data_IF_225523243949
#
_entry.id   IF_225523243949
#
_cell.length_a   1.000
_cell.length_b   1.000
_cell.length_c   1.000
_cell.angle_alpha   90.00
_cell.angle_beta   90.00
_cell.angle_gamma   90.00
#
_symmetry.space_group_name_H-M   'P 1'
#
loop_
_entity.id
_entity.type
_entity.pdbx_description
1 polymer ?
#
# COMPACT_ATOMS: atom_id res chain seq x y z
N UNK A 1 39.93 50.56 -15.13
CA UNK A 1 39.62 51.84 -15.74
C UNK A 1 38.43 51.79 -17.15
N UNK A 2 37.34 52.36 -16.60
CA UNK A 2 37.23 54.05 -16.81
C UNK A 2 37.06 53.96 -18.21
N UNK A 3 35.39 53.53 -18.65
CA UNK A 3 34.53 55.07 -18.61
C UNK A 3 35.13 55.85 -19.63
N UNK A 4 33.92 56.46 -20.49
CA UNK A 4 32.87 57.13 -20.51
C UNK A 4 32.41 57.90 -21.56
N UNK A 5 31.29 58.29 -22.38
CA UNK A 5 29.80 58.53 -21.49
C UNK A 5 29.21 59.11 -22.30
N UNK A 6 28.09 59.37 -23.40
CA UNK A 6 26.70 60.33 -23.55
C UNK A 6 25.60 60.52 -23.69
N UNK A 7 25.01 60.34 -22.46
CA UNK A 7 24.10 61.11 -22.03
C UNK A 7 22.12 60.95 -23.19
N UNK A 8 21.09 60.73 -22.30
CA UNK A 8 20.24 60.80 -21.28
C UNK A 8 18.81 61.06 -21.52
N UNK A 9 17.77 60.67 -21.52
CA UNK A 9 17.27 60.64 -19.90
C UNK A 9 16.10 61.73 -19.92
N UNK A 10 15.03 61.15 -20.01
CA UNK A 10 13.90 61.85 -19.23
C UNK A 10 12.68 62.37 -20.13
N UNK A 11 11.63 61.96 -20.27
CA UNK A 11 10.32 62.44 -20.34
C UNK A 11 9.40 61.83 -19.94
N UNK A 12 9.05 61.63 -18.47
CA UNK A 12 7.80 61.12 -17.96
C UNK A 12 7.05 62.22 -17.70
N UNK A 13 5.67 61.94 -17.53
CA UNK A 13 4.60 62.87 -17.38
C UNK A 13 4.16 63.90 -18.42
N UNK A 14 2.90 63.72 -18.87
CA UNK A 14 2.03 64.60 -18.88
C UNK A 14 1.01 64.64 -20.04
N UNK A 15 -0.03 64.63 -19.72
CA UNK A 15 -1.68 65.68 -20.40
C UNK A 15 -2.16 63.05 -20.86
N UNK A 16 -2.97 63.12 -20.02
CA UNK A 16 -4.28 63.71 -19.50
C UNK A 16 -4.79 64.25 -20.23
N UNK A 17 -6.49 64.44 -20.23
CA UNK A 17 -7.51 64.96 -20.78
C UNK A 17 -7.83 64.59 -22.28
N UNK A 18 -8.54 63.51 -23.09
CA UNK A 18 -9.39 63.38 -23.82
C UNK A 18 -10.69 62.81 -22.56
N UNK A 19 -11.58 63.59 -21.99
CA UNK A 19 -12.84 63.56 -21.69
C UNK A 19 -13.65 62.86 -20.60
N UNK A 20 -13.12 62.69 -19.53
CA UNK A 20 -14.26 62.45 -18.36
C UNK A 20 -15.55 63.23 -18.42
N UNK A 21 -16.20 63.05 -17.87
CA UNK A 21 -17.80 63.41 -17.85
C UNK A 21 -18.86 63.03 -19.25
N UNK A 22 -19.85 62.41 -18.47
CA UNK A 22 -20.91 62.46 -16.94
C UNK A 22 -22.14 61.25 -17.58
N UNK A 23 -21.84 60.21 -16.54
CA UNK A 23 -23.44 59.78 -16.47
C UNK A 23 -23.42 58.71 -15.08
N UNK A 24 -23.94 58.70 -14.24
CA UNK A 24 -23.39 58.06 -12.43
C UNK A 24 -24.66 57.17 -12.67
N UNK A 25 -24.54 55.92 -11.98
CA UNK A 25 -25.13 55.35 -10.76
C UNK A 25 -26.35 53.98 -11.23
N UNK A 26 -25.68 52.85 -11.37
CA UNK A 26 -26.20 52.35 -10.38
C UNK A 26 -25.41 50.66 -10.26
N UNK A 27 -25.09 49.92 -9.15
CA UNK A 27 -24.24 49.38 -8.59
C UNK A 27 -24.38 47.52 -8.44
N UNK A 28 -24.31 46.99 -9.58
CA UNK A 28 -24.16 45.16 -8.75
C UNK A 28 -22.70 44.67 -8.78
N UNK A 29 -22.34 44.02 -8.50
CA UNK A 29 -20.97 43.26 -8.19
C UNK A 29 -20.66 42.38 -9.02
N UNK A 30 -19.67 42.64 -9.29
CA UNK A 30 -19.40 41.25 -10.38
C UNK A 30 -18.19 40.04 -10.08
N UNK A 31 -19.19 38.66 -10.48
CA UNK A 31 -18.74 37.42 -10.36
C UNK A 31 -17.02 37.29 -9.49
N UNK A 32 -16.88 37.02 -8.53
CA UNK A 32 -15.50 36.37 -8.36
C UNK A 32 -15.68 34.66 -8.63
N UNK A 33 -15.19 34.36 -9.96
CA UNK A 33 -14.65 33.43 -10.23
C UNK A 33 -13.33 33.62 -10.75
N UNK A 34 -12.09 33.52 -9.55
CA UNK A 34 -10.71 33.36 -9.81
C UNK A 34 -10.27 32.30 -8.82
N UNK A 35 -9.12 31.23 -9.92
CA UNK A 35 -8.80 30.25 -9.44
C UNK A 35 -8.41 29.81 -7.88
N UNK A 36 -8.86 28.89 -7.25
CA UNK A 36 -8.22 28.81 -5.83
C UNK A 36 -7.86 26.79 -6.70
N UNK A 37 -6.44 26.74 -6.60
CA UNK A 37 -6.10 25.21 -6.00
C UNK A 37 -6.77 24.55 -5.52
N UNK A 38 -7.63 23.54 -6.13
CA UNK A 38 -7.93 22.72 -5.18
C UNK A 38 -7.26 22.31 -3.92
N UNK A 39 -7.98 22.20 -2.96
CA UNK A 39 -7.20 21.11 -1.84
C UNK A 39 -7.56 19.87 -1.90
N UNK A 40 -7.04 18.86 -1.97
CA UNK A 40 -7.16 17.78 -2.00
C UNK A 40 -8.31 17.47 -0.99
N UNK A 41 -9.38 16.12 -1.18
CA UNK A 41 -10.28 15.80 -0.64
C UNK A 41 -10.95 16.09 1.07
N UNK A 42 -11.61 16.82 1.77
CA UNK A 42 -11.19 16.34 3.13
C UNK A 42 -12.35 15.34 3.22
N UNK A 43 -12.06 14.56 3.69
CA UNK A 43 -12.83 13.37 4.52
C UNK A 43 -14.49 13.55 4.36
N UNK A 44 -14.68 12.11 3.76
CA UNK A 44 -16.51 12.72 4.23
C UNK A 44 -17.24 13.17 5.46
N UNK A 45 -18.33 13.66 5.37
CA UNK A 45 -18.83 14.57 7.13
C UNK A 45 -18.63 13.50 8.02
N UNK A 46 -18.14 13.29 9.35
CA UNK A 46 -18.04 11.94 9.70
C UNK A 46 -19.62 11.80 10.47
N UNK A 47 -19.55 10.24 10.59
CA UNK A 47 -20.98 10.12 10.90
C UNK A 47 -21.71 10.84 12.06
N UNK A 48 -22.57 10.94 12.03
CA UNK A 48 -23.92 11.45 13.42
C UNK A 48 -23.61 10.59 14.69
N UNK A 49 -22.64 10.38 15.41
CA UNK A 49 -22.62 9.45 16.56
C UNK A 49 -23.77 9.74 17.77
N UNK A 50 -24.36 8.76 18.72
CA UNK A 50 -25.69 9.28 19.61
C UNK A 50 -24.26 9.49 21.19
N UNK A 51 -24.03 10.27 21.38
CA UNK A 51 -23.24 10.17 22.66
C UNK A 51 -24.29 9.71 23.81
N UNK A 52 -23.87 9.82 24.92
CA UNK A 52 -25.24 9.49 26.13
C UNK A 52 -25.67 10.54 26.68
N UNK A 53 -26.91 10.94 26.70
CA UNK A 53 -27.92 11.54 27.29
C UNK A 53 -27.56 11.27 28.67
N UNK A 54 -26.68 12.47 28.85
CA UNK A 54 -26.46 12.84 30.53
C UNK A 54 -28.02 13.32 31.17
N UNK A 55 -28.56 13.68 30.86
CA UNK A 55 -30.35 13.91 31.38
C UNK A 55 -30.90 12.46 31.45
N UNK A 56 -30.43 11.13 30.67
CA UNK A 56 -31.50 10.30 31.51
C UNK A 56 -30.05 8.95 31.46
N UNK A 57 -28.83 9.67 31.92
CA UNK A 57 -28.07 8.76 32.35
C UNK A 57 -28.07 8.31 34.03
N UNK A 58 -27.85 7.19 34.48
CA UNK A 58 -27.90 6.36 35.23
C UNK A 58 -26.86 7.22 36.61
N UNK A 59 -26.97 7.08 37.85
CA UNK A 59 -26.23 7.59 38.90
C UNK A 59 -25.04 6.81 38.57
N UNK A 60 -25.00 5.64 38.56
CA UNK A 60 -23.69 4.81 38.29
C UNK A 60 -22.59 5.20 36.91
N UNK A 61 -23.76 5.50 36.02
CA UNK A 61 -23.03 6.44 34.74
C UNK A 61 -22.30 7.82 34.92
N UNK A 62 -23.33 8.71 35.19
CA UNK A 62 -22.76 9.55 35.86
C UNK A 62 -21.15 9.67 37.01
N UNK A 63 -21.35 8.62 38.03
CA UNK A 63 -20.40 8.77 38.23
C UNK A 63 -19.10 8.39 37.56
N UNK A 64 -18.75 7.60 36.84
CA UNK A 64 -17.84 6.86 36.17
C UNK A 64 -17.21 7.33 34.60
N UNK A 65 -18.31 8.49 34.24
CA UNK A 65 -18.23 9.57 33.66
C UNK A 65 -17.29 10.93 34.35
N UNK A 66 -17.36 10.93 35.65
CA UNK A 66 -16.91 12.01 36.47
C UNK A 66 -15.48 11.44 37.01
N UNK A 67 -15.26 10.29 37.35
CA UNK A 67 -13.78 9.60 36.85
C UNK A 67 -13.07 9.49 35.58
N UNK A 68 -13.64 9.09 34.64
CA UNK A 68 -13.07 9.47 33.21
C UNK A 68 -12.75 10.45 32.87
N UNK A 69 -13.68 11.56 33.20
CA UNK A 69 -13.36 13.02 32.31
C UNK A 69 -12.23 13.48 33.14
N UNK A 70 -12.07 12.99 34.42
CA UNK A 70 -10.79 13.19 35.38
C UNK A 70 -9.40 12.94 34.73
N UNK A 71 -9.25 11.39 34.84
CA UNK A 71 -8.37 10.69 34.13
C UNK A 71 -7.61 10.70 32.57
N UNK A 72 -8.64 11.43 31.99
CA UNK A 72 -8.94 11.38 30.27
C UNK A 72 -7.54 12.31 29.74
N UNK A 73 -7.38 13.28 30.28
CA UNK A 73 -6.63 14.12 29.70
C UNK A 73 -4.90 13.90 30.07
N UNK A 74 -5.09 13.13 31.15
CA UNK A 74 -3.43 12.32 31.22
C UNK A 74 -2.97 11.18 30.55
N UNK A 75 -4.07 10.72 30.85
CA UNK A 75 -4.04 9.43 29.13
C UNK A 75 -3.72 9.74 27.77
N UNK A 76 -4.50 10.73 27.04
CA UNK A 76 -4.21 11.34 26.21
C UNK A 76 -2.77 11.93 26.02
N UNK A 77 -2.25 12.27 27.19
CA UNK A 77 -1.18 13.60 26.80
C UNK A 77 0.12 11.93 26.33
N UNK A 78 0.11 11.10 27.97
CA UNK A 78 0.76 9.90 27.70
C UNK A 78 0.53 9.13 25.84
N UNK A 79 -0.43 9.15 25.81
CA UNK A 79 -0.70 7.94 24.50
C UNK A 79 0.32 9.39 23.16
N UNK A 80 -0.24 10.65 23.47
CA UNK A 80 0.06 11.88 22.76
C UNK A 80 2.21 11.56 22.64
N UNK A 81 2.70 11.37 23.96
CA UNK A 81 4.08 11.40 24.09
C UNK A 81 4.34 9.88 22.96
N UNK A 82 3.88 8.89 23.45
CA UNK A 82 4.24 7.86 22.87
C UNK A 82 3.68 7.62 21.23
N UNK A 83 3.04 8.33 20.81
CA UNK A 83 2.99 8.69 19.37
C UNK A 83 4.04 9.49 18.64
N UNK A 84 4.33 10.57 19.27
CA UNK A 84 5.55 11.41 18.96
C UNK A 84 6.53 10.80 18.93
N UNK A 85 7.03 9.85 19.87
CA UNK A 85 8.11 8.80 19.94
C UNK A 85 8.33 7.47 18.72
N UNK A 86 7.23 7.16 18.34
CA UNK A 86 7.36 5.76 17.68
C UNK A 86 6.74 6.32 16.66
N UNK A 87 5.91 6.85 15.94
CA UNK A 87 5.35 7.28 15.06
C UNK A 87 5.90 8.30 14.11
N UNK A 88 6.27 10.00 15.40
CA UNK A 88 6.75 10.81 14.63
C UNK A 88 8.41 10.80 14.53
N UNK A 89 8.72 9.89 15.24
CA UNK A 89 10.46 9.35 15.61
C UNK A 89 11.14 10.87 15.96
N UNK A 90 10.41 11.24 17.10
CA UNK A 90 11.05 12.33 18.01
C UNK A 90 12.49 12.23 18.46
N UNK A 91 12.57 11.27 18.97
CA UNK A 91 13.92 10.81 19.09
C UNK A 91 14.79 10.64 18.61
N UNK A 92 14.60 10.38 17.26
CA UNK A 92 15.65 10.80 16.23
C UNK A 92 16.01 12.07 15.54
N UNK A 93 15.05 12.88 15.39
CA UNK A 93 14.81 14.09 14.96
C UNK A 93 15.08 15.23 15.58
N UNK A 94 15.60 14.91 17.36
CA UNK A 94 16.04 15.72 18.53
C UNK A 94 17.89 15.17 18.18
N UNK A 95 18.30 14.04 17.96
CA UNK A 95 19.62 13.54 17.92
C UNK A 95 20.80 14.18 16.78
N UNK A 96 21.62 13.55 16.63
CA UNK A 96 22.63 14.00 15.56
C UNK A 96 22.39 13.01 15.21
N UNK A 97 21.77 11.91 14.56
CA UNK A 97 21.89 10.61 13.86
C UNK A 97 21.60 10.51 12.10
N UNK A 98 21.53 11.43 11.91
CA UNK A 98 21.79 11.68 10.10
C UNK A 98 23.03 10.98 8.97
N UNK A 99 23.86 10.25 9.55
CA UNK A 99 24.82 9.38 8.98
C UNK A 99 24.55 8.41 9.13
N UNK A 100 23.54 7.54 10.03
CA UNK A 100 23.40 5.93 10.54
C UNK A 100 22.17 5.65 9.37
N UNK A 101 22.59 4.20 8.84
CA UNK A 101 21.51 3.62 7.94
C UNK A 101 20.29 3.22 8.97
N UNK A 102 19.54 4.02 7.93
CA UNK A 102 18.49 4.17 8.48
C UNK A 102 17.49 2.61 8.91
N UNK A 103 17.94 1.82 8.25
CA UNK A 103 17.70 0.54 8.58
C UNK A 103 17.74 -0.37 9.90
N UNK A 104 19.06 0.38 10.65
CA UNK A 104 19.76 -0.20 11.44
C UNK A 104 19.80 0.16 13.04
N UNK A 105 19.27 -0.82 13.75
CA UNK A 105 19.00 -0.29 15.47
C UNK A 105 20.23 0.60 15.84
N UNK A 106 20.17 1.77 16.40
CA UNK A 106 21.16 2.58 17.09
C UNK A 106 20.81 3.16 18.03
N UNK A 107 21.78 3.29 19.55
CA UNK A 107 21.08 3.64 20.83
C UNK A 107 20.12 4.91 20.68
N UNK A 108 19.78 5.53 22.04
CA UNK A 108 19.41 7.18 22.25
C UNK A 108 20.65 7.04 22.79
N UNK A 109 20.67 8.54 23.32
CA UNK A 109 22.11 9.11 23.40
C UNK A 109 22.05 9.29 24.73
N UNK A 110 23.49 9.07 25.49
CA UNK A 110 23.20 8.98 27.49
C UNK A 110 23.09 10.09 27.39
N UNK A 111 21.95 10.25 28.67
CA UNK A 111 22.05 11.52 29.15
C UNK A 111 20.06 12.07 28.75
N UNK A 112 19.75 11.44 27.62
CA UNK A 112 18.35 12.02 27.18
C UNK A 112 17.02 11.20 27.57
N UNK A 113 15.96 11.99 28.04
CA UNK A 113 14.96 11.40 28.62
C UNK A 113 14.62 10.00 28.58
N UNK A 114 14.40 9.90 27.36
CA UNK A 114 14.54 8.28 27.01
C UNK A 114 15.38 7.13 26.33
N UNK A 115 16.49 7.40 27.31
CA UNK A 115 17.48 6.64 26.97
C UNK A 115 17.50 5.54 27.98
N UNK A 116 16.79 5.48 28.79
CA UNK A 116 16.42 4.02 29.86
C UNK A 116 15.33 3.99 29.09
N UNK A 117 14.92 2.85 28.70
CA UNK A 117 13.73 2.47 27.88
C UNK A 117 12.56 2.01 29.45
N UNK A 118 13.11 2.03 30.42
CA UNK A 118 12.20 2.12 31.73
C UNK A 118 11.71 3.36 31.77
N UNK A 119 11.99 4.22 30.98
CA UNK A 119 11.40 5.87 31.35
C UNK A 119 9.74 5.40 30.03
N UNK A 120 9.98 4.88 28.73
CA UNK A 120 9.09 4.67 27.42
C UNK A 120 7.80 3.43 28.66
N UNK A 121 8.55 2.73 29.05
CA UNK A 121 7.39 1.63 29.81
C UNK A 121 6.63 2.25 30.85
N UNK A 122 7.23 3.52 31.75
CA UNK A 122 6.22 4.23 32.55
C UNK A 122 5.22 4.73 31.50
N UNK A 123 5.70 5.39 31.23
CA UNK A 123 4.62 6.01 29.76
C UNK A 123 3.93 5.07 28.93
N UNK A 124 3.80 3.77 29.19
CA UNK A 124 2.84 3.30 28.38
C UNK A 124 2.17 2.48 29.45
N UNK A 125 2.98 2.47 31.01
CA UNK A 125 2.21 2.01 32.52
C UNK A 125 1.04 3.59 32.57
N UNK A 126 1.31 4.74 32.24
CA UNK A 126 0.13 5.90 32.32
C UNK A 126 -0.98 5.44 31.36
N UNK A 127 -0.40 5.17 29.91
CA UNK A 127 -1.59 5.28 28.98
C UNK A 127 -2.40 3.79 29.38
N UNK A 128 -2.19 2.46 29.59
CA UNK A 128 -2.60 1.29 29.03
C UNK A 128 -2.53 0.68 30.16
N UNK A 129 -1.90 1.13 31.16
CA UNK A 129 -1.76 0.39 32.55
C UNK A 129 -1.02 -0.81 32.33
N UNK A 130 -0.45 -1.36 33.66
CA UNK A 130 0.56 -2.08 33.53
C UNK A 130 -0.09 -3.63 32.63
N UNK A 131 0.94 -3.87 31.57
CA UNK A 131 0.34 -4.68 30.62
C UNK A 131 -0.40 -5.13 29.94
N UNK A 132 -0.81 -3.33 29.35
CA UNK A 132 -2.27 -3.01 28.63
C UNK A 132 -2.00 -3.60 27.31
N UNK A 133 -2.90 -3.90 26.36
CA UNK A 133 -2.36 -4.15 25.15
C UNK A 133 -2.03 -3.29 23.76
N UNK A 134 -2.52 -2.01 24.65
CA UNK A 134 -2.04 -0.80 23.75
C UNK A 134 -0.41 -0.55 23.23
N UNK A 135 0.49 -1.46 24.29
CA UNK A 135 1.66 -1.42 24.23
C UNK A 135 2.16 -2.15 23.11
N UNK A 136 1.58 -3.19 22.54
CA UNK A 136 2.01 -4.14 21.20
C UNK A 136 2.29 -3.38 19.89
N UNK A 137 0.86 -2.90 19.95
CA UNK A 137 0.94 -2.20 18.66
C UNK A 137 2.11 -0.68 18.38
N UNK A 138 2.45 -0.44 19.20
CA UNK A 138 3.30 0.64 19.37
C UNK A 138 4.70 -0.14 19.35
N UNK A 139 5.29 -1.08 19.90
CA UNK A 139 6.32 -1.96 19.70
C UNK A 139 6.52 -2.87 18.62
N UNK A 140 5.41 -3.25 17.67
CA UNK A 140 5.22 -3.67 16.70
C UNK A 140 5.38 -2.44 15.39
N UNK A 141 5.52 -1.29 15.73
CA UNK A 141 5.32 0.05 14.58
C UNK A 141 6.74 0.10 14.32
N UNK A 142 6.81 0.80 12.73
CA UNK A 142 5.67 0.56 11.89
C UNK A 142 5.15 -0.99 11.42
N UNK A 143 4.44 -1.42 10.59
CA UNK A 143 3.53 -2.57 10.60
C UNK A 143 4.35 -3.44 9.31
N UNK A 144 5.70 -3.29 8.87
CA UNK A 144 6.53 -3.27 8.14
C UNK A 144 8.18 -2.92 8.32
N UNK A 145 9.10 -4.10 8.50
CA UNK A 145 10.31 -3.39 8.61
C UNK A 145 11.09 -3.63 10.11
N UNK A 146 12.18 -3.06 10.60
CA UNK A 146 11.94 -2.85 12.18
C UNK A 146 11.16 -2.49 12.88
N UNK A 147 11.23 -2.54 13.90
CA UNK A 147 10.39 -1.59 15.05
C UNK A 147 11.10 -0.06 15.15
N UNK A 148 10.32 0.87 14.86
CA UNK A 148 10.60 2.07 14.99
C UNK A 148 11.63 2.69 16.08
N UNK A 149 10.93 2.01 17.72
CA UNK A 149 11.79 2.00 18.89
C UNK A 149 11.95 0.53 19.16
N UNK A 150 12.87 0.21 19.92
CA UNK A 150 13.03 -1.29 20.59
C UNK A 150 13.89 -1.15 21.74
N UNK A 151 13.74 -2.09 22.83
CA UNK A 151 14.60 -1.97 23.83
C UNK A 151 15.50 -3.00 23.72
N UNK A 152 17.13 -3.03 24.67
CA UNK A 152 18.47 -4.09 24.55
C UNK A 152 18.77 -3.84 25.96
N UNK A 153 19.00 -4.64 26.55
CA UNK A 153 19.83 -4.36 27.89
C UNK A 153 19.50 -3.14 28.94
N UNK A 154 18.32 -2.77 28.83
CA UNK A 154 17.16 -1.85 29.38
C UNK A 154 17.82 -0.58 28.59
N UNK A 155 18.38 -0.57 27.71
CA UNK A 155 18.47 0.69 26.47
C UNK A 155 17.61 0.76 25.61
N UNK A 156 17.46 1.84 25.00
CA UNK A 156 16.27 2.60 24.01
C UNK A 156 16.96 2.45 22.65
N UNK A 157 16.87 1.85 21.97
CA UNK A 157 16.85 1.52 20.30
C UNK A 157 16.17 2.15 18.72
N UNK A 158 16.71 2.99 18.50
CA UNK A 158 15.83 3.55 17.44
C UNK A 158 16.44 2.99 15.66
N UNK A 159 15.66 3.01 14.97
CA UNK A 159 15.49 2.96 13.66
C UNK A 159 14.76 3.94 12.96
N UNK A 160 15.36 4.84 12.25
CA UNK A 160 14.71 6.02 11.38
C UNK A 160 14.17 5.99 10.00
N UNK A 161 14.08 4.53 9.07
CA UNK A 161 13.63 4.14 8.20
C UNK A 161 12.18 4.73 7.84
N UNK A 162 11.61 4.98 8.90
CA UNK A 162 10.11 5.62 8.63
C UNK A 162 9.71 6.63 9.69
N UNK A 163 9.44 7.67 9.31
CA UNK A 163 8.96 8.92 10.25
C UNK A 163 7.55 9.89 9.80
N UNK A 164 6.82 9.76 10.51
CA UNK A 164 5.64 10.17 10.02
C UNK A 164 5.55 11.66 10.68
N UNK A 165 4.72 12.60 9.75
CA UNK A 165 4.20 14.19 10.41
C UNK A 165 3.11 13.88 10.79
N UNK A 166 2.31 13.07 12.15
CA UNK A 166 1.59 13.06 12.26
C UNK A 166 1.24 14.50 13.19
N UNK A 167 0.25 15.05 13.17
CA UNK A 167 -0.52 16.27 13.79
C UNK A 167 -2.12 16.12 14.56
N UNK A 168 -2.52 15.16 13.93
CA UNK A 168 -4.08 15.37 14.16
C UNK A 168 -4.19 14.54 15.90
N UNK A 169 -3.96 15.02 16.43
CA UNK A 169 -4.17 15.04 18.02
C UNK A 169 -5.45 15.74 18.43
N UNK A 170 -6.36 15.13 19.10
CA UNK A 170 -7.11 15.52 19.85
C UNK A 170 -7.24 15.53 21.14
N UNK A 171 -7.91 16.72 21.47
CA UNK A 171 -8.05 16.56 23.59
C UNK A 171 -9.36 15.85 24.28
N UNK A 172 -8.74 15.40 25.48
CA UNK A 172 -10.17 15.00 26.33
C UNK A 172 -11.46 15.60 25.75
N UNK A 173 -11.37 17.49 25.62
CA UNK A 173 -12.67 18.00 25.58
C UNK A 173 -13.28 17.83 24.03
N UNK A 174 -12.44 17.15 23.18
CA UNK A 174 -13.26 16.51 21.55
C UNK A 174 -13.87 15.45 22.05
N UNK A 175 -13.31 14.73 23.35
CA UNK A 175 -14.20 13.18 23.20
C UNK A 175 -15.28 13.11 23.84
N UNK A 176 -16.26 12.45 23.18
CA UNK A 176 -17.73 12.20 23.35
C UNK A 176 -18.07 10.65 24.04
N UNK A 177 -18.24 10.09 24.93
CA UNK A 177 -19.22 9.30 25.93
C UNK A 177 -20.17 8.76 24.98
N UNK A 178 -20.18 7.59 24.21
CA UNK A 178 -20.92 6.51 24.05
C UNK A 178 -21.38 5.89 24.28
N UNK A 179 -21.16 5.23 25.21
CA UNK A 179 -21.27 3.71 26.19
C UNK A 179 -20.30 3.94 27.51
N UNK A 180 -20.62 3.79 28.64
CA UNK A 180 -19.58 3.68 29.56
C UNK A 180 -20.54 2.63 30.78
N UNK A 181 -19.50 1.58 31.58
CA UNK A 181 -20.26 0.92 32.91
C UNK A 181 -19.01 0.48 33.74
N UNK A 182 -18.60 -0.28 34.64
CA UNK A 182 -17.67 -0.38 35.55
C UNK A 182 -16.72 -1.10 34.82
N UNK A 183 -16.75 -1.83 33.67
CA UNK A 183 -15.49 -2.55 32.99
C UNK A 183 -14.61 -1.58 32.12
N UNK A 184 -15.80 -0.47 31.78
CA UNK A 184 -14.78 0.54 30.38
C UNK A 184 -16.02 1.15 29.78
N UNK A 185 -15.47 2.27 29.02
CA UNK A 185 -16.18 2.74 28.08
C UNK A 185 -16.06 2.88 26.60
N UNK A 186 -16.88 3.52 25.48
CA UNK A 186 -16.32 3.52 24.56
C UNK A 186 -16.07 4.86 24.14
N UNK A 187 -15.66 5.53 23.26
CA UNK A 187 -15.52 6.69 22.96
C UNK A 187 -15.34 7.08 21.74
N UNK A 188 -15.42 8.33 21.40
CA UNK A 188 -15.35 8.75 19.96
C UNK A 188 -14.71 10.06 19.89
N UNK A 189 -14.36 10.72 18.86
CA UNK A 189 -13.60 12.04 18.80
C UNK A 189 -13.62 12.14 16.82
N UNK A 190 -13.68 13.34 17.03
CA UNK A 190 -13.12 14.25 15.71
C UNK A 190 -11.83 15.01 15.90
N UNK A 191 -10.69 14.29 14.70
CA UNK A 191 -9.65 15.00 14.74
C UNK A 191 -9.92 16.41 14.09
N UNK A 192 -8.77 16.97 14.01
CA UNK A 192 -9.16 17.99 13.47
C UNK A 192 -8.78 18.50 12.32
N UNK A 193 -8.16 17.69 11.30
CA UNK A 193 -8.35 16.77 10.16
C UNK A 193 -9.87 16.66 9.70
N UNK A 194 -10.74 16.82 10.53
CA UNK A 194 -12.14 16.01 10.44
C UNK A 194 -12.58 14.82 10.35
N UNK A 195 -11.31 13.56 10.58
CA UNK A 195 -11.42 11.88 10.74
C UNK A 195 -12.83 12.02 11.88
N UNK A 196 -13.46 11.13 11.81
CA UNK A 196 -13.54 10.16 13.06
C UNK A 196 -12.63 9.32 13.39
N UNK A 197 -13.01 8.95 14.98
CA UNK A 197 -12.22 8.19 15.43
C UNK A 197 -13.12 7.27 16.75
N UNK A 198 -13.02 6.31 16.36
CA UNK A 198 -13.68 5.39 17.55
C UNK A 198 -12.49 4.31 18.70
N UNK A 199 -12.55 4.79 19.73
CA UNK A 199 -11.44 3.83 21.06
C UNK A 199 -12.54 4.01 21.70
N UNK A 200 -11.55 3.22 23.33
CA UNK A 200 -12.20 3.23 24.47
C UNK A 200 -11.23 2.93 25.69
N UNK A 201 -11.84 3.01 26.66
CA UNK A 201 -10.87 2.92 27.86
C UNK A 201 -11.23 1.73 28.44
N UNK A 202 -10.25 1.12 29.46
CA UNK A 202 -10.84 0.16 30.17
C UNK A 202 -10.52 0.28 31.60
N UNK A 203 -11.88 0.40 32.77
CA UNK A 203 -11.63 0.56 34.02
C UNK A 203 -11.02 -0.41 35.12
N UNK A 204 -9.88 -0.08 35.95
CA UNK A 204 -9.16 -1.20 36.68
C UNK A 204 -9.28 -0.84 38.22
N UNK A 205 -8.93 -1.97 39.07
CA UNK A 205 -8.67 -1.40 40.63
C UNK A 205 -7.48 -0.23 40.69
N UNK A 206 -6.65 0.02 39.80
CA UNK A 206 -5.60 0.92 39.76
C UNK A 206 -6.16 2.61 39.10
N UNK A 207 -6.93 2.70 38.06
CA UNK A 207 -7.70 3.76 37.35
C UNK A 207 -8.05 3.38 35.91
N UNK A 208 -8.38 4.17 35.20
CA UNK A 208 -9.19 4.31 34.03
C UNK A 208 -7.96 4.64 32.89
N UNK A 209 -7.72 3.73 32.11
CA UNK A 209 -6.48 3.99 31.04
C UNK A 209 -7.45 3.53 29.88
N UNK A 210 -6.78 3.58 28.57
CA UNK A 210 -6.75 3.58 27.36
C UNK A 210 -6.52 2.35 26.81
N UNK A 211 -7.63 1.83 25.65
CA UNK A 211 -7.58 -0.01 26.02
C UNK A 211 -6.86 -0.08 24.49
N UNK A 212 -5.99 1.22 23.67
CA UNK A 212 -4.97 0.99 22.55
C UNK A 212 -4.97 2.58 22.53
N UNK A 213 -3.82 2.84 22.10
CA UNK A 213 -3.11 4.17 20.80
C UNK A 213 -4.30 4.36 20.32
N UNK A 214 -4.47 6.56 20.11
CA UNK A 214 -5.39 6.85 19.55
C UNK A 214 -4.79 6.83 18.37
N UNK A 215 -3.23 6.69 17.71
CA UNK A 215 -3.02 6.75 16.55
C UNK A 215 -3.66 5.55 15.93
N UNK A 216 -3.73 4.15 16.25
CA UNK A 216 -3.97 3.23 15.87
C UNK A 216 -5.45 3.13 15.63
N UNK A 217 -6.24 4.27 16.35
CA UNK A 217 -7.96 3.95 15.87
C UNK A 217 -7.89 4.55 14.89
N UNK A 218 -7.15 5.92 14.90
CA UNK A 218 -7.15 6.80 13.77
C UNK A 218 -6.67 6.23 12.29
N UNK A 219 -5.57 5.31 12.45
CA UNK A 219 -5.34 4.28 11.32
C UNK A 219 -6.46 3.41 11.05
N UNK A 220 -7.31 2.87 11.57
CA UNK A 220 -8.17 1.87 11.48
C UNK A 220 -9.26 2.39 10.99
N UNK A 221 -9.66 3.89 11.00
CA UNK A 221 -10.67 5.03 10.63
C UNK A 221 -10.32 5.08 9.40
N UNK A 222 -8.94 5.62 8.77
CA UNK A 222 -8.27 6.02 7.90
C UNK A 222 -8.83 5.04 6.72
N UNK A 223 -7.80 3.74 6.85
CA UNK A 223 -8.15 2.19 6.17
C UNK A 223 -9.79 2.04 5.63
N UNK A 224 -10.58 2.60 6.70
CA UNK A 224 -12.00 1.83 6.55
C UNK A 224 -12.64 2.95 5.16
N UNK A 225 -12.13 4.02 5.95
CA UNK A 225 -12.55 5.17 4.63
C UNK A 225 -12.29 4.66 3.30
N UNK A 226 -10.77 4.12 3.39
CA UNK A 226 -10.25 3.89 1.51
C UNK A 226 -10.52 3.05 1.00
N UNK A 227 -10.86 1.53 1.89
CA UNK A 227 -11.79 0.77 1.43
C UNK A 227 -12.35 0.74 0.35
N UNK A 228 -13.30 2.07 0.47
CA UNK A 228 -14.33 2.24 -0.92
C UNK A 228 -14.10 3.42 -0.82
N UNK A 229 -12.51 4.00 -1.05
CA UNK A 229 -12.32 4.72 -2.04
C UNK A 229 -11.91 4.83 -3.33
N UNK A 230 -12.18 5.36 -4.20
CA UNK A 230 -11.26 5.34 -5.41
C UNK A 230 -10.00 5.61 -5.20
N UNK A 231 -9.32 4.49 -6.26
CA UNK A 231 -7.89 4.40 -5.86
C UNK A 231 -7.23 5.67 -6.85
N UNK A 232 -7.99 5.87 -7.83
CA UNK A 232 -7.58 7.38 -8.61
C UNK A 232 -7.63 8.42 -8.13
N UNK A 233 -7.82 8.51 -6.47
CA UNK A 233 -8.33 9.54 -5.76
C UNK A 233 -6.93 9.90 -4.96
N UNK A 234 -5.70 8.41 -5.25
CA UNK A 234 -4.62 8.66 -4.10
C UNK A 234 -3.89 9.82 -4.55
N UNK A 235 -3.35 10.53 -3.89
CA UNK A 235 -2.96 11.93 -4.46
C UNK A 235 -1.13 11.56 -4.27
N UNK A 236 -0.63 10.69 -4.04
CA UNK A 236 0.56 10.00 -4.06
C UNK A 236 0.81 9.47 -5.10
N UNK A 237 0.08 8.87 -6.38
CA UNK A 237 0.71 7.74 -7.02
C UNK A 237 0.02 8.18 -8.47
N UNK A 238 0.76 8.18 -9.42
CA UNK A 238 0.09 8.72 -11.16
C UNK A 238 0.01 7.46 -11.75
N UNK A 239 0.71 5.93 -11.57
CA UNK A 239 0.86 5.04 -12.30
C UNK A 239 0.59 3.55 -12.01
N UNK A 240 -0.95 2.78 -12.92
CA UNK A 240 -0.37 1.28 -13.10
C UNK A 240 -1.38 0.25 -12.27
N UNK A 241 -2.38 0.73 -11.68
CA UNK A 241 -3.51 0.11 -11.13
C UNK A 241 -4.26 -0.20 -12.59
N UNK A 242 -4.97 -1.31 -12.49
CA UNK A 242 -6.18 -1.90 -13.60
C UNK A 242 -5.86 -1.09 -15.14
N UNK A 243 -4.64 -1.24 -15.41
CA UNK A 243 -4.24 -0.80 -16.62
C UNK A 243 -4.17 -2.28 -17.21
N UNK A 244 -4.37 -2.91 -18.88
CA UNK A 244 -4.52 -3.97 -19.66
C UNK A 244 -5.25 -4.38 -19.27
N UNK A 245 -5.42 -5.87 -19.91
CA UNK A 245 -6.70 -6.42 -20.25
C UNK A 245 -6.92 -7.51 -18.99
N UNK A 246 -6.30 -7.95 -17.92
CA UNK A 246 -6.35 -8.56 -16.16
C UNK A 246 -6.74 -7.36 -15.44
N UNK A 247 -6.56 -6.23 -15.44
CA UNK A 247 -6.94 -5.33 -14.57
C UNK A 247 -6.62 -5.75 -13.39
N UNK A 248 -7.84 -5.66 -12.35
CA UNK A 248 -7.36 -6.00 -10.88
C UNK A 248 -7.67 -7.67 -10.31
N UNK A 249 -6.46 -8.19 -9.75
CA UNK A 249 -6.88 -8.88 -9.24
C UNK A 249 -8.11 -9.57 -7.72
N UNK A 250 -9.27 -9.41 -8.78
CA UNK A 250 -10.00 -9.72 -7.96
C UNK A 250 -11.39 -9.83 -8.19
N UNK A 251 -12.47 -10.51 -7.43
CA UNK A 251 -13.83 -10.49 -8.24
C UNK A 251 -13.12 -12.40 -8.70
N UNK A 252 -13.95 -12.75 -9.96
CA UNK A 252 -13.27 -14.01 -10.66
C UNK A 252 -12.06 -14.19 -11.54
N UNK A 253 -11.29 -14.45 -11.33
CA UNK A 253 -9.97 -14.60 -12.38
C UNK A 253 -9.60 -16.05 -12.73
N UNK A 254 -9.25 -16.06 -14.24
CA UNK A 254 -9.06 -17.10 -14.63
C UNK A 254 -7.43 -16.94 -15.64
N UNK A 255 -6.67 -18.17 -15.07
CA UNK A 255 -5.61 -18.21 -15.86
C UNK A 255 -5.69 -19.22 -17.13
N UNK A 256 -5.76 -19.46 -18.42
CA UNK A 256 -5.82 -19.95 -18.99
C UNK A 256 -4.51 -20.56 -20.03
N UNK A 257 -4.82 -21.88 -19.90
CA UNK A 257 -3.13 -22.46 -19.92
C UNK A 257 -3.31 -22.71 -21.08
N UNK A 258 -2.30 -22.52 -22.37
CA UNK A 258 -1.77 -22.82 -23.43
C UNK A 258 -0.66 -23.70 -23.45
N UNK A 259 -0.70 -24.71 -24.06
CA UNK A 259 0.72 -25.91 -23.84
C UNK A 259 1.10 -25.84 -25.92
N UNK A 260 2.29 -25.03 -25.76
CA UNK A 260 3.06 -25.20 -27.17
C UNK A 260 3.75 -25.86 -27.35
N UNK A 261 3.74 -26.66 -28.51
CA UNK A 261 4.88 -27.57 -29.05
C UNK A 261 5.20 -27.24 -30.17
N UNK A 262 6.23 -27.61 -30.58
CA UNK A 262 7.15 -27.49 -31.87
C UNK A 262 8.05 -28.79 -32.72
N UNK A 263 8.57 -28.36 -33.43
CA UNK A 263 9.40 -29.59 -34.25
C UNK A 263 10.40 -29.95 -33.35
N UNK A 264 11.08 -29.45 -32.41
CA UNK A 264 11.88 -29.78 -31.30
C UNK A 264 11.20 -30.35 -30.16
N UNK A 265 9.85 -29.93 -29.27
CA UNK A 265 9.82 -30.43 -28.06
C UNK A 265 8.40 -30.73 -28.33
N UNK A 266 7.37 -31.24 -26.89
CA UNK A 266 6.68 -31.16 -26.89
C UNK A 266 6.07 -31.64 -25.84
N UNK A 267 4.57 -31.77 -25.44
CA UNK A 267 4.19 -32.16 -24.14
C UNK A 267 3.88 -33.68 -23.40
N UNK A 268 4.41 -34.41 -22.61
CA UNK A 268 3.86 -35.14 -22.08
C UNK A 268 2.27 -35.15 -21.47
N UNK A 269 1.93 -35.80 -20.91
CA UNK A 269 1.13 -35.98 -19.84
C UNK A 269 1.39 -36.06 -18.00
N UNK A 270 2.15 -36.34 -17.57
CA UNK A 270 3.22 -36.39 -16.67
C UNK A 270 3.62 -34.85 -16.25
N UNK A 271 4.44 -34.08 -17.61
CA UNK A 271 4.80 -32.96 -17.50
C UNK A 271 3.61 -31.89 -17.55
N UNK A 272 2.40 -31.58 -18.14
CA UNK A 272 1.46 -31.07 -17.81
C UNK A 272 0.70 -31.07 -16.58
N UNK A 273 0.28 -32.59 -16.35
CA UNK A 273 0.01 -32.43 -14.50
C UNK A 273 0.92 -31.68 -13.70
N UNK A 274 2.22 -31.60 -14.12
CA UNK A 274 3.29 -31.19 -13.04
C UNK A 274 3.07 -29.41 -13.21
N UNK A 275 3.13 -28.96 -14.23
CA UNK A 275 2.49 -27.53 -14.38
C UNK A 275 1.54 -27.21 -13.81
N UNK A 276 0.48 -28.01 -14.10
CA UNK A 276 -1.21 -27.49 -13.68
C UNK A 276 -0.96 -27.90 -11.80
N UNK A 277 -0.31 -28.90 -11.18
CA UNK A 277 -0.06 -29.12 -9.77
C UNK A 277 0.51 -27.75 -9.34
N UNK A 278 1.47 -27.35 -9.80
CA UNK A 278 2.61 -26.07 -9.58
C UNK A 278 1.32 -24.77 -10.00
N UNK A 279 0.27 -24.67 -10.61
CA UNK A 279 -0.67 -23.46 -10.59
C UNK A 279 -1.73 -23.77 -9.46
N UNK A 280 -2.28 -24.89 -8.98
CA UNK A 280 -3.35 -25.44 -8.52
C UNK A 280 -2.46 -24.32 -6.81
N UNK A 281 -1.11 -24.76 -6.52
CA UNK A 281 -0.31 -24.52 -5.44
C UNK A 281 -0.45 -23.12 -5.33
N UNK A 282 -0.12 -22.44 -6.70
CA UNK A 282 -0.02 -20.68 -6.18
C UNK A 282 -1.19 -20.36 -6.45
N UNK A 283 -2.19 -20.72 -7.13
CA UNK A 283 -3.75 -20.14 -7.37
C UNK A 283 -3.95 -20.13 -5.79
N UNK A 284 -4.05 -21.26 -4.81
CA UNK A 284 -4.35 -21.67 -3.69
C UNK A 284 -3.79 -20.68 -2.64
N UNK A 285 -2.59 -20.41 -2.67
CA UNK A 285 -1.48 -19.69 -2.17
C UNK A 285 -2.11 -18.15 -1.90
N UNK A 286 -2.53 -17.37 -3.70
CA UNK A 286 -2.94 -16.04 -3.65
C UNK A 286 -4.39 -16.17 -3.35
N UNK A 287 -5.31 -17.21 -3.14
CA UNK A 287 -6.56 -17.03 -3.01
C UNK A 287 -6.71 -16.90 -1.43
N UNK A 288 -5.78 -17.58 -0.41
CA UNK A 288 -5.66 -17.45 0.72
C UNK A 288 -4.85 -16.34 1.38
N UNK A 289 -4.09 -15.37 0.53
CA UNK A 289 -3.26 -14.22 0.46
C UNK A 289 -4.54 -12.82 0.46
N UNK A 290 -4.96 -13.43 -0.72
CA UNK A 290 -5.96 -12.41 -0.88
C UNK A 290 -7.28 -11.94 0.13
N UNK A 291 -7.87 -13.46 0.63
CA UNK A 291 -8.69 -13.87 2.24
C UNK A 291 -8.21 -13.19 3.14
N UNK A 292 -6.96 -13.25 3.42
CA UNK A 292 -6.19 -12.66 4.87
C UNK A 292 -6.33 -10.55 4.80
N UNK A 293 -6.03 -10.46 3.46
CA UNK A 293 -6.48 -9.52 3.26
C UNK A 293 -7.88 -8.57 3.13
N UNK A 294 -8.89 -9.77 3.36
CA UNK A 294 -10.22 -9.05 3.39
C UNK A 294 -10.92 -8.64 1.83
N UNK A 295 -10.09 -9.26 0.65
CA UNK A 295 -10.20 -9.19 -0.33
C UNK A 295 -10.65 -10.33 -1.53
N UNK A 296 -12.61 -10.24 -1.94
CA UNK A 296 -12.84 -11.12 -2.58
C UNK A 296 -11.93 -11.51 -3.90
N UNK A 297 -11.44 -12.74 -3.83
CA UNK A 297 -10.97 -13.31 -5.20
C UNK A 297 -11.24 -14.90 -5.04
N UNK A 298 -11.52 -15.70 -6.59
CA UNK A 298 -12.03 -16.59 -6.82
C UNK A 298 -10.65 -16.76 -7.69
N UNK A 299 -9.52 -16.75 -7.68
CA UNK A 299 -8.17 -17.24 -9.01
C UNK A 299 -8.60 -18.69 -9.40
N UNK A 300 -8.49 -18.87 -10.42
CA UNK A 300 -8.79 -20.24 -10.97
C UNK A 300 -8.11 -20.49 -12.43
N UNK A 301 -7.18 -21.71 -12.60
CA UNK A 301 -6.61 -22.03 -13.72
C UNK A 301 -7.75 -22.90 -14.61
N UNK A 302 -7.75 -23.01 -15.37
CA UNK A 302 -7.84 -24.80 -16.84
C UNK A 302 -6.97 -25.62 -16.20
N UNK A 303 -8.19 -26.61 -16.26
CA UNK A 303 -7.74 -27.86 -15.91
C UNK A 303 -7.17 -28.54 -17.06
N UNK A 304 -7.04 -29.89 -17.00
CA UNK A 304 -6.17 -30.21 -18.24
C UNK A 304 -7.18 -30.60 -19.30
N UNK A 305 -8.03 -30.87 -19.49
CA UNK A 305 -9.42 -30.94 -20.18
C UNK A 305 -9.64 -29.34 -20.89
N UNK A 306 -9.78 -28.50 -20.04
CA UNK A 306 -10.00 -27.05 -21.00
C UNK A 306 -8.96 -26.30 -20.69
N UNK A 307 -7.57 -27.14 -20.67
CA UNK A 307 -6.38 -26.41 -21.16
C UNK A 307 -6.08 -26.33 -22.74
N UNK A 308 -5.67 -25.56 -23.47
CA UNK A 308 -5.18 -25.91 -25.04
C UNK A 308 -4.01 -25.94 -25.48
N UNK A 309 -3.86 -26.81 -26.25
CA UNK A 309 -2.89 -27.44 -27.12
C UNK A 309 -2.81 -26.80 -28.37
N UNK A 310 -1.51 -26.73 -28.92
CA UNK A 310 -1.20 -25.93 -29.90
C UNK A 310 0.00 -26.39 -30.51
N UNK A 311 0.03 -26.83 -31.77
CA UNK A 311 1.39 -27.41 -32.48
C UNK A 311 1.58 -26.41 -33.29
N UNK A 312 3.03 -25.78 -33.46
CA UNK A 312 3.26 -24.80 -34.14
C UNK A 312 4.22 -25.53 -35.46
N UNK A 313 4.44 -25.14 -36.36
CA UNK A 313 5.35 -25.80 -37.74
C UNK A 313 7.09 -24.79 -37.16
N UNK A 314 6.80 -23.79 -36.90
CA UNK A 314 7.98 -22.86 -36.22
C UNK A 314 9.04 -23.39 -35.08
N UNK A 315 9.93 -23.82 -35.02
CA UNK A 315 10.88 -23.61 -33.81
C UNK A 315 10.88 -22.65 -33.05
N UNK A 316 9.97 -22.69 -31.75
CA UNK A 316 10.22 -21.59 -30.74
C UNK A 316 10.97 -21.61 -30.06
N UNK A 317 11.54 -20.41 -29.99
CA UNK A 317 12.88 -19.83 -29.33
C UNK A 317 12.53 -20.07 -27.47
N UNK A 318 14.06 -19.99 -27.45
CA UNK A 318 14.37 -20.13 -25.48
C UNK A 318 14.91 -19.09 -25.34
N UNK A 319 15.45 -18.17 -25.99
CA UNK A 319 15.90 -16.76 -25.34
C UNK A 319 14.63 -16.09 -24.75
N UNK A 320 14.75 -15.12 -23.84
CA UNK A 320 13.94 -14.11 -23.46
C UNK A 320 13.88 -13.01 -23.56
N UNK A 321 14.83 -12.90 -24.86
CA UNK A 321 15.27 -11.49 -25.32
C UNK A 321 14.00 -11.37 -26.92
N UNK A 322 13.93 -12.38 -27.35
CA UNK A 322 12.96 -12.54 -28.48
C UNK A 322 11.39 -13.00 -27.99
N UNK A 323 10.97 -11.31 -28.01
CA UNK A 323 9.73 -11.34 -27.47
C UNK A 323 8.49 -11.30 -29.08
N UNK A 324 9.03 -11.45 -29.96
CA UNK A 324 8.05 -10.51 -30.72
C UNK A 324 7.47 -11.95 -31.43
N UNK A 325 8.23 -13.52 -31.38
CA UNK A 325 7.19 -14.61 -32.15
C UNK A 325 5.91 -15.00 -31.40
N UNK A 326 5.17 -14.58 -29.90
CA UNK A 326 4.09 -14.78 -29.40
C UNK A 326 2.92 -13.97 -30.08
N UNK A 327 3.54 -12.96 -31.13
CA UNK A 327 2.21 -12.08 -31.85
C UNK A 327 1.85 -13.30 -33.60
N UNK A 328 3.00 -14.13 -33.96
CA UNK A 328 3.20 -14.56 -35.02
C UNK A 328 2.57 -16.32 -34.56
N UNK A 329 2.69 -16.62 -33.76
CA UNK A 329 2.18 -18.13 -33.71
C UNK A 329 0.54 -18.48 -33.75
N UNK A 330 -0.55 -17.38 -33.64
CA UNK A 330 -1.65 -17.46 -33.14
C UNK A 330 -2.37 -16.67 -34.71
N UNK A 331 -2.99 -17.71 -35.55
CA UNK A 331 -3.78 -17.01 -36.91
C UNK A 331 -4.87 -16.00 -36.03
N UNK A 332 -4.72 -14.90 -36.59
CA UNK A 332 -6.00 -14.21 -35.96
C UNK A 332 -5.98 -13.37 -34.62
N UNK A 333 -4.53 -13.77 -33.86
CA UNK A 333 -4.33 -13.37 -32.68
C UNK A 333 -4.56 -14.37 -31.72
N UNK A 334 -3.79 -13.92 -30.23
CA UNK A 334 -4.42 -14.89 -29.17
C UNK A 334 -5.58 -14.28 -28.54
N UNK A 335 -6.52 -13.84 -28.47
CA UNK A 335 -7.98 -13.67 -28.04
C UNK A 335 -8.68 -14.64 -28.93
N UNK A 336 -8.73 -14.04 -29.77
CA UNK A 336 -9.66 -15.00 -30.64
C UNK A 336 -9.39 -16.67 -30.68
N UNK A 337 -7.87 -17.26 -30.32
CA UNK A 337 -7.65 -18.55 -30.37
C UNK A 337 -8.47 -18.76 -28.84
N UNK A 338 -7.92 -18.31 -27.79
CA UNK A 338 -8.60 -18.23 -26.45
C UNK A 338 -9.99 -18.18 -26.69
N UNK A 339 -10.79 -17.13 -26.96
CA UNK A 339 -12.21 -17.39 -27.25
C UNK A 339 -13.11 -18.57 -27.81
N UNK A 340 -12.14 -19.45 -28.80
CA UNK A 340 -12.97 -20.48 -29.42
C UNK A 340 -13.21 -21.11 -28.45
N UNK A 341 -12.82 -21.26 -27.95
CA UNK A 341 -12.65 -22.84 -27.00
C UNK A 341 -13.13 -21.96 -24.92
N UNK A 342 -12.92 -21.16 -24.89
CA UNK A 342 -12.89 -21.10 -23.41
C UNK A 342 -13.66 -19.89 -23.06
N UNK A 343 -14.73 -19.96 -22.33
CA UNK A 343 -15.98 -18.68 -21.64
C UNK A 343 -15.17 -17.99 -20.90
N UNK A 344 -13.97 -16.94 -21.33
CA UNK A 344 -14.07 -16.02 -20.84
C UNK A 344 -14.72 -15.07 -20.11
N UNK A 345 -16.02 -14.45 -21.28
CA UNK A 345 -16.81 -13.61 -20.79
C UNK A 345 -17.79 -14.10 -19.35
N UNK A 346 -17.15 -15.10 -18.77
CA UNK A 346 -17.69 -15.80 -17.87
C UNK A 346 -17.26 -15.23 -15.93
N UNK A 347 -15.85 -14.34 -17.01
CA UNK A 347 -14.73 -14.01 -15.74
C UNK A 347 -14.68 -12.51 -15.81
N UNK A 348 -14.45 -12.00 -14.68
CA UNK A 348 -14.53 -10.61 -14.86
C UNK A 348 -12.65 -10.24 -15.14
N UNK A 349 -11.92 -10.79 -14.72
CA UNK A 349 -10.70 -10.69 -15.82
C UNK A 349 -10.39 -11.93 -15.87
N UNK A 350 -9.09 -12.27 -17.10
CA UNK A 350 -8.32 -13.36 -17.48
C UNK A 350 -6.83 -12.78 -17.71
N UNK A 351 -5.66 -14.03 -17.57
CA UNK A 351 -4.54 -14.12 -18.28
C UNK A 351 -4.28 -15.01 -18.76
N UNK A 352 -3.34 -14.64 -19.94
CA UNK A 352 -3.28 -16.17 -20.80
C UNK A 352 -1.26 -16.96 -20.33
N UNK A 353 -1.22 -18.27 -19.83
CA UNK A 353 -0.01 -18.85 -19.74
C UNK A 353 0.11 -19.53 -21.21
N UNK A 354 1.43 -19.36 -21.53
CA UNK A 354 1.84 -19.89 -22.57
C UNK A 354 3.21 -20.70 -22.13
N UNK A 355 2.72 -21.95 -22.09
CA UNK A 355 3.91 -22.90 -21.61
C UNK A 355 4.52 -23.68 -22.44
N UNK A 356 6.05 -23.48 -22.89
CA UNK A 356 7.12 -24.33 -23.28
C UNK A 356 7.77 -25.24 -22.85
N UNK A 357 8.03 -26.37 -23.52
CA UNK A 357 8.34 -27.55 -23.03
C UNK A 357 10.24 -27.41 -23.20
N UNK A 358 10.66 -26.01 -23.21
CA UNK A 358 12.36 -26.20 -23.37
C UNK A 358 12.69 -25.46 -22.28
N UNK A 359 14.37 -25.44 -21.73
CA UNK A 359 15.10 -24.53 -21.12
C UNK A 359 14.80 -23.54 -21.52
N UNK A 360 14.45 -22.38 -20.80
CA UNK A 360 14.24 -20.88 -21.01
C UNK A 360 13.83 -20.20 -19.90
N UNK A 361 14.06 -18.84 -19.92
CA UNK A 361 14.25 -17.72 -19.04
C UNK A 361 12.44 -17.19 -18.98
N UNK A 362 11.71 -17.47 -18.26
CA UNK A 362 10.43 -17.53 -17.98
C UNK A 362 10.01 -15.91 -18.11
N UNK A 363 8.91 -15.07 -18.42
CA UNK A 363 8.81 -13.82 -18.69
C UNK A 363 7.58 -13.22 -19.33
N UNK A 364 7.21 -11.82 -18.40
CA UNK A 364 5.58 -11.89 -18.82
C UNK A 364 5.36 -10.51 -19.37
N UNK A 365 4.60 -10.47 -20.73
CA UNK A 365 4.11 -10.05 -21.62
C UNK A 365 3.12 -8.36 -21.04
N UNK A 366 2.94 -8.31 -20.03
CA UNK A 366 2.44 -6.83 -19.72
C UNK A 366 1.95 -5.96 -20.75
N UNK A 367 0.12 -5.54 -21.22
CA UNK A 367 -0.01 -4.78 -22.05
C UNK A 367 -0.45 -3.68 -21.53
N UNK A 368 0.72 -2.98 -20.26
CA UNK A 368 0.66 -1.54 -20.09
C UNK A 368 0.88 -0.43 -21.00
N UNK A 369 0.22 0.71 -20.62
CA UNK A 369 0.40 1.90 -21.63
C UNK A 369 1.82 2.27 -21.57
N UNK A 370 2.94 1.87 -21.22
CA UNK A 370 4.35 2.32 -20.92
C UNK A 370 5.10 1.12 -22.09
N UNK A 371 4.32 0.10 -22.17
CA UNK A 371 4.91 -0.97 -23.50
C UNK A 371 4.46 -0.39 -24.56
N UNK A 372 5.58 -1.43 -25.58
CA UNK A 372 5.12 -0.72 -27.08
C UNK A 372 3.55 -1.68 -27.16
N UNK A 373 3.15 -3.09 -26.46
CA UNK A 373 2.79 -4.31 -26.66
C UNK A 373 1.27 -3.86 -26.30
N UNK A 374 0.45 -2.60 -25.44
CA UNK A 374 -1.14 -2.67 -25.50
C UNK A 374 -1.59 -1.88 -26.29
N UNK A 375 -0.95 -1.87 -27.58
CA UNK A 375 -1.67 -1.21 -29.05
C UNK A 375 -1.92 -2.53 -29.79
N UNK A 376 -1.11 -3.77 -29.79
CA UNK A 376 -0.89 -4.97 -30.54
C UNK A 376 -1.57 -5.78 -29.84
N UNK A 377 -1.68 -5.74 -28.46
CA UNK A 377 -2.46 -7.15 -27.99
C UNK A 377 -3.34 -6.62 -26.98
N UNK A 378 -4.72 -7.56 -27.14
CA UNK A 378 -5.55 -7.27 -25.90
C UNK A 378 -5.60 -7.95 -25.08
N UNK A 379 -4.91 -9.03 -24.90
CA UNK A 379 -4.92 -10.25 -23.74
C UNK A 379 -2.81 -10.15 -22.97
N UNK A 380 -3.47 -10.16 -22.00
CA UNK A 380 -2.32 -10.28 -21.12
C UNK A 380 -1.82 -11.74 -20.68
N UNK A 381 -0.16 -12.03 -21.21
CA UNK A 381 0.30 -12.90 -21.53
C UNK A 381 1.64 -13.07 -20.65
N UNK A 382 2.00 -14.56 -20.42
CA UNK A 382 3.20 -14.86 -20.01
C UNK A 382 3.75 -15.98 -20.76
N UNK A 383 5.46 -16.06 -20.46
CA UNK A 383 5.87 -17.27 -21.43
C UNK A 383 6.36 -17.88 -20.61
N UNK A 384 5.93 -19.46 -20.31
CA UNK A 384 6.29 -20.37 -18.90
C UNK A 384 7.11 -21.29 -19.88
N UNK A 385 8.58 -21.25 -19.32
CA UNK A 385 9.66 -22.32 -19.77
C UNK A 385 9.60 -23.15 -18.55
N UNK A 386 8.97 -24.54 -19.02
CA UNK A 386 9.89 -25.91 -18.39
C UNK A 386 10.65 -27.17 -18.82
N UNK A 387 11.23 -27.30 -17.97
CA UNK A 387 12.43 -27.98 -17.58
C UNK A 387 12.11 -29.11 -17.03
N UNK A 388 12.51 -30.60 -17.29
CA UNK A 388 12.43 -31.63 -15.51
C UNK A 388 13.74 -31.71 -14.97
N UNK A 389 14.49 -30.80 -15.77
CA UNK A 389 15.87 -30.57 -14.73
C UNK A 389 16.06 -29.65 -13.83
N UNK A 390 15.53 -30.14 -12.57
CA UNK A 390 15.72 -29.37 -11.20
C UNK A 390 16.74 -28.61 -11.10
N UNK A 391 17.80 -29.09 -11.83
CA UNK A 391 19.08 -28.49 -11.26
C UNK A 391 19.45 -27.33 -12.32
N UNK A 392 18.70 -27.07 -13.21
CA UNK A 392 18.74 -25.75 -13.71
C UNK A 392 18.31 -24.37 -13.24
N UNK A 393 19.30 -23.23 -13.44
CA UNK A 393 18.84 -22.27 -12.64
C UNK A 393 17.42 -21.59 -12.11
N UNK A 394 17.35 -21.17 -13.92
CA UNK A 394 15.50 -21.01 -13.80
C UNK A 394 14.46 -22.42 -13.84
N UNK A 395 15.00 -23.38 -13.18
CA UNK A 395 14.29 -24.73 -13.74
C UNK A 395 12.32 -24.21 -12.53
N UNK A 396 11.24 -24.35 -13.43
CA UNK A 396 10.22 -24.13 -12.92
C UNK A 396 9.65 -24.21 -11.52
N UNK A 397 9.01 -23.18 -11.01
CA UNK A 397 8.35 -23.80 -9.36
C UNK A 397 7.28 -22.57 -9.44
N UNK A 398 6.71 -23.12 -7.84
CA UNK A 398 5.19 -22.15 -7.84
C UNK A 398 5.62 -20.83 -7.74
N UNK A 399 6.47 -20.69 -6.87
CA UNK A 399 7.10 -19.20 -7.31
C UNK A 399 7.69 -18.34 -8.35
N UNK A 400 7.45 -18.82 -9.15
CA UNK A 400 7.69 -18.43 -10.63
C UNK A 400 6.93 -17.94 -11.33
N UNK A 401 5.65 -19.14 -11.24
CA UNK A 401 4.58 -19.27 -11.89
C UNK A 401 3.88 -17.50 -10.98
N UNK A 402 3.89 -18.03 -10.17
CA UNK A 402 3.11 -16.64 -9.50
C UNK A 402 3.50 -15.52 -9.58
N UNK A 403 4.63 -15.06 -9.48
CA UNK A 403 5.83 -13.73 -9.98
C UNK A 403 5.37 -13.70 -11.59
N UNK A 404 5.69 -14.31 -12.29
CA UNK A 404 5.23 -13.94 -14.07
C UNK A 404 3.67 -13.82 -13.98
N UNK A 405 3.07 -14.02 -13.52
CA UNK A 405 1.13 -13.61 -13.46
C UNK A 405 0.98 -12.48 -12.94
N UNK A 406 1.86 -12.17 -11.66
CA UNK A 406 1.18 -10.94 -10.80
C UNK A 406 2.07 -9.81 -11.55
N UNK A 407 2.72 -10.25 -12.76
CA UNK A 407 2.70 -8.87 -13.59
C UNK A 407 1.55 -8.45 -14.15
N UNK A 408 1.02 -9.46 -14.87
CA UNK A 408 0.05 -9.68 -15.53
C UNK A 408 -0.88 -8.37 -15.03
N UNK A 409 -0.97 -8.33 -13.50
CA UNK A 409 -2.06 -7.33 -12.75
C UNK A 409 -1.27 -5.92 -12.06
N UNK A 410 -0.35 -6.14 -13.12
CA UNK A 410 0.04 -4.53 -12.98
C UNK A 410 1.50 -4.42 -11.75
N UNK A 411 1.79 -5.72 -10.98
CA UNK A 411 3.02 -5.88 -10.49
C UNK A 411 3.82 -5.55 -11.10
N UNK A 412 5.30 -4.85 -10.24
CA UNK A 412 6.54 -4.63 -10.67
C UNK A 412 7.24 -5.69 -10.17
N UNK A 413 8.55 -5.55 -11.14
CA UNK A 413 10.13 -6.54 -10.63
C UNK A 413 10.67 -5.46 -9.52
N UNK A 414 10.60 -6.12 -8.40
CA UNK A 414 11.23 -5.06 -7.26
C UNK A 414 12.70 -4.63 -6.65
N UNK A 415 13.24 -5.71 -7.73
CA UNK A 415 14.90 -6.10 -7.76
C UNK A 415 15.97 -4.82 -8.57
N UNK A 416 17.10 -5.22 -8.53
CA UNK A 416 17.55 -4.54 -9.65
C UNK A 416 18.11 -5.29 -10.80
N UNK A 417 18.05 -4.77 -12.12
CA UNK A 417 18.26 -2.74 -12.26
C UNK A 417 16.69 -2.34 -12.53
N UNK A 418 15.61 -3.13 -12.40
CA UNK A 418 14.50 -2.08 -12.46
C UNK A 418 14.27 -1.19 -10.56
N UNK A 419 14.70 -1.57 -10.47
CA UNK A 419 15.10 -0.18 -8.56
C UNK A 419 16.02 0.30 -8.75
N UNK A 420 16.08 1.25 -8.34
CA UNK A 420 17.25 2.46 -8.37
C UNK A 420 18.04 2.04 -7.07
N UNK A 421 19.16 2.27 -7.05
CA UNK A 421 20.31 1.59 -6.37
C UNK A 421 19.47 2.20 -4.51
N UNK A 422 19.04 1.71 -3.54
CA UNK A 422 18.86 1.98 -2.19
C UNK A 422 17.55 1.16 -1.91
N UNK A 423 16.73 1.68 -3.30
CA UNK A 423 15.30 1.42 -3.22
C UNK A 423 15.25 -0.35 -2.86
N UNK A 424 15.87 -1.15 -3.57
CA UNK A 424 16.56 -2.46 -3.38
C UNK A 424 16.66 -3.09 -1.53
N UNK A 425 17.26 -2.18 -1.12
CA UNK A 425 17.66 -2.61 0.03
C UNK A 425 16.42 -1.87 1.08
N UNK A 426 15.75 -1.22 0.77
CA UNK A 426 14.41 -0.67 1.01
C UNK A 426 13.80 -1.88 1.55
N UNK A 427 12.93 -1.89 -0.13
CA UNK A 427 12.07 -3.26 0.43
C UNK A 427 12.53 -4.59 0.89
N UNK A 428 13.64 -4.43 0.71
CA UNK A 428 14.72 -5.83 1.77
C UNK A 428 14.06 -5.75 3.07
N UNK A 429 14.70 -4.44 3.59
CA UNK A 429 14.17 -4.01 4.92
C UNK A 429 12.73 -4.45 5.46
N UNK A 430 11.65 -3.70 4.49
CA UNK A 430 10.47 -3.54 4.60
C UNK A 430 9.73 -4.97 4.83
N UNK A 431 10.01 -5.90 4.33
CA UNK A 431 9.21 -7.20 3.31
C UNK A 431 10.48 -8.11 2.30
N UNK A 432 11.10 -8.57 3.46
CA UNK A 432 12.06 -9.18 3.30
C UNK A 432 11.97 -10.52 2.41
N UNK A 433 10.57 -11.38 2.32
CA UNK A 433 9.86 -12.11 2.00
C UNK A 433 8.93 -11.52 0.68
N UNK A 434 8.96 -10.53 0.01
CA UNK A 434 8.19 -10.03 -1.23
C UNK A 434 8.44 -10.89 -2.95
N UNK A 435 7.44 -11.60 -3.09
CA UNK A 435 7.12 -12.16 -3.92
C UNK A 435 8.07 -11.64 -5.54
N UNK A 436 7.98 -9.98 -5.52
CA UNK A 436 8.26 -9.39 -6.88
C UNK A 436 9.71 -9.21 -6.11
N UNK A 437 10.48 -9.35 -5.26
CA UNK A 437 11.64 -8.91 -5.10
C UNK A 437 12.74 -10.70 -5.56
N UNK A 438 11.93 -11.35 -4.78
CA UNK A 438 12.44 -12.73 -3.88
C UNK A 438 12.14 -13.95 -4.70
N UNK A 439 12.34 -14.95 -5.25
CA UNK A 439 11.39 -16.22 -5.84
C UNK A 439 12.32 -17.23 -5.32
N UNK A 440 11.36 -17.49 -4.17
CA UNK A 440 12.13 -18.94 -3.36
C UNK A 440 11.28 -20.05 -4.38
N UNK A 441 11.69 -21.26 -3.83
CA UNK A 441 11.59 -22.46 -4.78
C UNK A 441 10.27 -22.84 -3.70
N UNK A 442 10.27 -22.40 -2.22
CA UNK A 442 8.74 -22.69 -1.92
C UNK A 442 8.31 -21.60 -1.60
N UNK A 443 6.80 -21.29 -2.31
CA UNK A 443 6.05 -20.31 -2.30
C UNK A 443 5.17 -19.96 -1.05
N UNK A 444 5.58 -20.93 0.06
CA UNK A 444 5.45 -20.23 1.38
C UNK A 444 6.57 -19.71 2.47
N UNK A 445 7.30 -18.91 1.44
CA UNK A 445 8.65 -18.38 2.15
C UNK A 445 8.52 -17.40 1.82
N UNK A 446 7.27 -17.22 1.08
CA UNK A 446 6.98 -15.23 0.55
C UNK A 446 5.41 -14.99 0.75
N UNK A 447 5.41 -13.74 0.78
CA UNK A 447 4.39 -12.58 0.86
C UNK A 447 4.34 -12.07 0.17
N UNK A 448 3.25 -10.63 -0.42
CA UNK A 448 2.78 -9.75 -1.20
C UNK A 448 3.00 -8.69 -0.16
N UNK A 449 4.04 -7.51 -0.35
CA UNK A 449 3.81 -6.15 0.30
C UNK A 449 2.60 -5.56 -0.08
N UNK A 450 2.97 -4.53 0.97
CA UNK A 450 1.81 -3.45 0.54
C UNK A 450 1.88 -2.89 -0.87
N UNK A 451 2.77 -2.87 -1.42
CA UNK A 451 3.41 -2.20 -2.86
C UNK A 451 2.70 -3.23 -4.12
N UNK A 452 2.83 -4.28 -3.88
CA UNK A 452 2.49 -5.38 -4.73
C UNK A 452 0.91 -5.61 -4.66
N UNK A 453 0.42 -5.38 -3.31
CA UNK A 453 -0.86 -5.39 -3.06
C UNK A 453 -2.07 -4.51 -3.50
N UNK A 454 -1.24 -2.79 -3.54
CA UNK A 454 -1.36 -1.79 -4.41
C UNK A 454 -1.99 -2.29 -5.75
N UNK A 455 -0.64 -2.75 -6.48
CA UNK A 455 -0.10 -2.75 -7.51
C UNK A 455 -1.36 -3.61 -8.52
N UNK A 456 -1.92 -4.85 -7.71
CA UNK A 456 -2.69 -5.53 -8.40
C UNK A 456 -4.14 -5.84 -7.79
N UNK A 457 -4.77 -4.05 -7.30
CA UNK A 457 -5.92 -4.01 -7.05
C UNK A 457 -6.66 -4.65 -5.34
N UNK A 458 -5.57 -4.86 -4.72
CA UNK A 458 -6.00 -5.59 -3.56
C UNK A 458 -5.99 -4.21 -2.32
N UNK A 459 -5.54 -3.01 -2.57
CA UNK A 459 -5.30 -2.35 -1.38
C UNK A 459 -5.76 -0.89 -2.29
N UNK A 460 -6.82 -0.02 -2.10
CA UNK A 460 -6.86 1.36 -2.79
C UNK A 460 -6.00 2.74 -2.50
N UNK A 461 -4.97 2.27 -1.16
CA UNK A 461 -3.81 3.50 -0.70
C UNK A 461 -2.71 2.59 -0.48
N UNK A 462 -1.75 2.89 -0.74
CA UNK A 462 -0.28 2.90 -0.47
C UNK A 462 0.15 3.72 0.81
N UNK A 463 0.62 3.38 1.80
CA UNK A 463 1.58 3.93 2.66
C UNK A 463 2.83 5.11 1.82
N UNK A 464 2.95 5.72 1.99
CA UNK A 464 3.70 7.13 1.50
C UNK A 464 5.35 6.40 1.47
N UNK A 465 5.62 5.44 2.42
CA UNK A 465 7.15 5.03 2.42
C UNK A 465 7.28 4.25 1.14
N UNK A 466 6.56 3.55 0.14
CA UNK A 466 6.19 2.70 -0.76
C UNK A 466 6.68 3.61 -1.81
N UNK A 467 6.09 5.21 -1.57
CA UNK A 467 6.14 6.02 -2.68
C UNK A 467 7.71 6.06 -3.79
N UNK A 468 8.75 5.73 -3.01
CA UNK A 468 9.81 5.53 -3.65
C UNK A 468 9.84 4.81 -4.26
N UNK A 469 9.09 3.62 -4.46
CA UNK A 469 8.97 2.18 -5.86
C UNK A 469 8.13 3.00 -6.92
N UNK A 470 6.98 3.85 -7.26
CA UNK A 470 6.15 4.45 -8.33
C UNK A 470 6.64 5.44 -9.34
N UNK A 471 7.75 5.38 -8.85
CA UNK A 471 8.51 6.73 -9.68
C UNK A 471 9.19 6.29 -11.03
#
# INVERSE_FOLDING_TARGET
MHRTDGRRLCALLTLLAALLLSGCVRTQPPDESDGGTARPDMPAPAPTVSAIDLAHATEEQLFYIGELTEALPALLEADRALTEIFVCGRLYLEGDYGAVDPYTPFPVEQGEKYADFAEITALFDDAFGAGGAGREEFLAYPAYGRPAVSERDGATYITSHFLLAFTDFFTADDVQVLDINAAGASLYAVTPGGQGVYFGAVRTGSGWFLRRGTYFAYLDALREAERTADWHSSPDFDTGMDEGSAGSLTGRCLIVNVFLSDPESGWSGEEVSRVLEMLGEGTAFLNASAAAEGVELSLTCTGEADSLYFRTETVLPSDYMDFGWTGGIFDGGLEPFVRRSVDIDAYDSYCVMLHVNKQGRSYALSCNSAYYDYRLYAAERCVMYYTADDTYEYAPNVSMYMHEMLHLFGAEDLYVPYLAAGEDKRIEAYCPGELMRYVPTDIQETSLSPYTMFRIGWRNRLDRQFAAFAD
#
